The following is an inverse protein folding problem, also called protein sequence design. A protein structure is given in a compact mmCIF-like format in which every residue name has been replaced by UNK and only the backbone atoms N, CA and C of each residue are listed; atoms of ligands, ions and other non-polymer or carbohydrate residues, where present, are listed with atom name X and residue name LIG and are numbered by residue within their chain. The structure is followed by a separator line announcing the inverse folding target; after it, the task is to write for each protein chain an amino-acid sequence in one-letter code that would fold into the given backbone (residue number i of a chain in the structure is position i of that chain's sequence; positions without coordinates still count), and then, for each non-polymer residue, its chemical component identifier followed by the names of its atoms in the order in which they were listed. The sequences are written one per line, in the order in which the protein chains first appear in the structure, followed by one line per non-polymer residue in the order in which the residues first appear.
data_IF_264360801562
#
_entry.id   IF_264360801562
#
_cell.length_a   1.000
_cell.length_b   1.000
_cell.length_c   1.000
_cell.angle_alpha   90.00
_cell.angle_beta   90.00
_cell.angle_gamma   90.00
#
_symmetry.space_group_name_H-M   'P 1'
#
loop_
_entity.id
_entity.type
_entity.pdbx_description
1 polymer ?
#
# COMPACT_ATOMS: atom_id res chain seq x y z
N UNK A 1 8.27 -5.18 -12.93
CA UNK A 1 8.22 -4.07 -12.06
C UNK A 1 8.85 -4.59 -10.79
N UNK A 2 9.20 -3.12 -9.60
CA UNK A 2 9.73 -3.64 -8.61
C UNK A 2 9.11 -4.47 -7.78
N UNK A 3 7.53 -4.12 -7.80
CA UNK A 3 6.90 -4.96 -6.81
C UNK A 3 6.51 -6.67 -7.61
N UNK A 4 6.65 -6.73 -8.84
CA UNK A 4 6.76 -8.12 -9.09
C UNK A 4 7.89 -9.20 -8.24
N UNK A 5 9.04 -9.14 -7.31
CA UNK A 5 9.61 -9.25 -6.89
C UNK A 5 9.08 -9.88 -5.34
N UNK A 6 8.06 -9.49 -5.02
CA UNK A 6 7.26 -9.93 -3.79
C UNK A 6 5.78 -10.46 -4.28
N UNK A 7 5.52 -10.50 -5.29
CA UNK A 7 4.23 -11.29 -5.89
C UNK A 7 4.33 -12.21 -7.08
N UNK A 8 5.73 -12.33 -7.45
CA UNK A 8 5.51 -13.40 -8.92
C UNK A 8 6.27 -14.35 -8.70
N UNK A 9 6.01 -15.87 -8.98
CA UNK A 9 7.25 -16.69 -8.64
C UNK A 9 6.53 -17.55 -7.48
N UNK A 10 6.57 -19.14 -7.66
CA UNK A 10 6.87 -20.09 -6.46
C UNK A 10 7.40 -19.56 -5.25
N UNK A 11 8.16 -18.92 -4.64
CA UNK A 11 9.02 -18.55 -3.63
C UNK A 11 8.02 -17.37 -3.06
N UNK A 12 7.37 -16.55 -3.72
CA UNK A 12 6.81 -15.63 -2.83
C UNK A 12 5.14 -15.91 -2.76
N UNK A 13 4.83 -17.20 -2.64
CA UNK A 13 3.92 -17.81 -2.14
C UNK A 13 2.98 -17.11 -0.67
N UNK A 14 4.35 -16.86 0.34
CA UNK A 14 4.02 -16.20 1.68
C UNK A 14 3.58 -14.42 1.64
N UNK A 15 4.31 -14.36 0.72
CA UNK A 15 3.80 -13.24 0.61
C UNK A 15 2.71 -12.63 0.05
N UNK A 16 2.27 -13.77 -1.16
CA UNK A 16 0.49 -13.03 -1.55
C UNK A 16 -0.08 -13.94 -0.72
N UNK A 17 -0.28 -14.72 0.47
CA UNK A 17 -1.30 -15.01 1.32
C UNK A 17 -1.20 -13.65 2.42
N UNK A 18 -0.38 -13.16 2.42
CA UNK A 18 -0.16 -12.06 3.51
C UNK A 18 -1.17 -10.75 2.85
N UNK A 19 -0.74 -10.67 1.42
CA UNK A 19 -1.56 -9.81 0.40
C UNK A 19 -3.26 -10.18 0.33
N UNK A 20 -3.17 -11.67 -0.10
CA UNK A 20 -5.05 -11.72 0.18
C UNK A 20 -5.57 -11.79 1.51
N UNK A 21 -4.90 -12.22 2.57
CA UNK A 21 -5.15 -11.93 3.72
C UNK A 21 -5.50 -10.56 4.55
N UNK A 22 -4.62 -9.01 3.57
CA UNK A 22 -5.47 -7.91 3.90
C UNK A 22 -6.11 -7.66 2.84
N UNK A 23 -7.13 -8.52 1.81
CA UNK A 23 -8.28 -7.71 1.22
C UNK A 23 -8.03 -7.78 -0.67
N UNK A 24 -6.86 -7.67 -0.85
CA UNK A 24 -6.02 -7.72 -2.23
C UNK A 24 -6.62 -8.63 -3.02
N UNK A 25 -7.49 -8.29 -4.17
CA UNK A 25 -8.35 -9.33 -5.04
C UNK A 25 -6.83 -9.37 -6.38
N UNK A 26 -7.09 -10.70 -6.57
CA UNK A 26 -6.37 -10.87 -8.02
C UNK A 26 -5.57 -9.90 -8.89
N UNK A 27 -7.05 -9.65 -9.28
CA UNK A 27 -6.99 -8.29 -10.05
C UNK A 27 -6.17 -7.23 -9.32
N UNK A 28 -6.43 -6.91 -8.47
CA UNK A 28 -5.23 -5.56 -7.57
C UNK A 28 -4.21 -6.35 -7.45
N UNK A 29 -3.45 -7.40 -7.93
CA UNK A 29 -2.26 -8.10 -6.99
C UNK A 29 -1.70 -7.72 -8.99
N UNK A 30 -2.21 -7.45 -10.01
CA UNK A 30 -1.67 -7.36 -11.31
C UNK A 30 -1.39 -6.01 -11.23
N UNK A 31 -1.23 -4.86 -11.01
CA UNK A 31 -1.61 -3.54 -11.00
C UNK A 31 -0.28 -3.46 -10.16
N UNK A 32 0.68 -2.00 -10.22
CA UNK A 32 1.59 -1.92 -9.90
C UNK A 32 1.39 -1.54 -8.04
N UNK A 33 2.27 -2.11 -7.36
CA UNK A 33 2.13 -1.43 -5.79
C UNK A 33 2.45 0.06 -5.43
N UNK A 34 1.99 0.48 -5.00
CA UNK A 34 2.20 2.42 -4.54
C UNK A 34 2.17 2.36 -3.67
N UNK A 35 3.87 2.45 -2.24
CA UNK A 35 3.29 2.82 -1.12
C UNK A 35 3.46 4.69 -0.32
N UNK A 36 2.67 4.44 -0.12
CA UNK A 36 2.41 5.88 0.21
C UNK A 36 2.79 6.38 1.59
N UNK A 37 4.06 7.37 1.62
CA UNK A 37 4.61 7.94 2.64
C UNK A 37 3.77 9.28 3.24
N UNK A 38 3.67 9.00 4.73
CA UNK A 38 3.12 9.69 5.33
C UNK A 38 3.58 9.99 7.34
N UNK A 39 4.10 11.67 7.61
CA UNK A 39 4.96 11.86 8.35
C UNK A 39 3.19 12.81 9.46
N UNK A 40 2.69 12.05 9.22
CA UNK A 40 1.28 12.32 10.17
C UNK A 40 2.12 11.90 11.86
N UNK A 41 1.74 12.94 12.42
CA UNK A 41 1.43 13.22 14.10
C UNK A 41 0.97 14.05 14.59
N UNK A 42 0.69 13.82 15.81
CA UNK A 42 -0.31 15.19 16.97
C UNK A 42 0.43 15.93 17.32
N UNK A 43 2.16 15.89 17.74
CA UNK A 43 3.03 16.84 18.20
C UNK A 43 3.44 18.03 17.26
N UNK A 44 3.28 17.97 15.72
CA UNK A 44 3.24 19.27 15.34
C UNK A 44 1.80 20.03 14.47
N UNK A 45 1.54 20.69 15.13
CA UNK A 45 0.09 21.17 14.32
C UNK A 45 0.20 20.97 12.68
N UNK A 46 1.43 21.11 12.47
CA UNK A 46 1.23 21.25 10.91
C UNK A 46 0.83 19.92 10.07
N UNK A 47 1.15 19.03 10.75
CA UNK A 47 1.28 17.72 10.80
C UNK A 47 -0.22 16.68 10.54
N UNK A 48 -0.67 17.20 11.47
CA UNK A 48 -2.58 16.86 11.97
C UNK A 48 -3.71 16.40 10.36
N UNK A 49 -2.83 17.06 9.80
CA UNK A 49 -4.29 16.83 8.71
C UNK A 49 -3.20 16.25 7.56
N UNK A 50 -2.09 15.12 7.56
CA UNK A 50 -1.16 14.62 6.35
C UNK A 50 -1.70 12.91 6.46
N UNK A 51 -3.13 12.76 7.33
CA UNK A 51 -3.71 11.50 6.94
C UNK A 51 -4.74 11.49 6.09
N UNK A 52 -5.56 12.70 6.56
CA UNK A 52 -6.74 12.60 5.20
C UNK A 52 -6.09 12.85 3.64
N UNK A 53 -4.85 13.68 3.22
CA UNK A 53 -3.83 13.90 2.25
C UNK A 53 -3.22 12.03 1.61
N UNK A 54 -2.91 11.76 2.92
CA UNK A 54 -2.63 10.52 2.56
C UNK A 54 -4.00 9.48 2.12
N UNK A 55 -4.89 9.55 2.55
CA UNK A 55 -6.07 8.73 2.35
C UNK A 55 -6.37 9.06 1.27
N UNK A 56 -6.22 10.26 0.58
CA UNK A 56 -7.20 11.16 -0.90
C UNK A 56 -6.04 10.81 -1.40
N UNK A 57 -5.02 10.24 -1.65
CA UNK A 57 -4.09 9.71 -2.50
C UNK A 57 -4.59 8.24 -2.74
N UNK A 58 -4.27 7.16 -1.38
CA UNK A 58 -4.78 6.04 -1.71
C UNK A 58 -5.95 5.93 -2.19
N UNK A 59 -7.13 6.18 -2.15
CA UNK A 59 -8.43 6.24 -2.62
C UNK A 59 -8.58 6.52 -4.39
N UNK A 60 -7.76 7.05 -4.48
CA UNK A 60 -7.23 8.06 -5.98
C UNK A 60 -8.26 9.64 -5.85
N UNK A 61 -7.42 10.41 -6.35
CA UNK A 61 -8.06 12.17 -6.89
C UNK A 61 -8.23 11.58 -8.63
#
# INVERSE_FOLDING_TARGET
MKSDNVKVGMQQAPHRSLFNALGMTEEEMKKPLVGIVCSYNEIVPGHMNLDKIAQAVCTGG
#
